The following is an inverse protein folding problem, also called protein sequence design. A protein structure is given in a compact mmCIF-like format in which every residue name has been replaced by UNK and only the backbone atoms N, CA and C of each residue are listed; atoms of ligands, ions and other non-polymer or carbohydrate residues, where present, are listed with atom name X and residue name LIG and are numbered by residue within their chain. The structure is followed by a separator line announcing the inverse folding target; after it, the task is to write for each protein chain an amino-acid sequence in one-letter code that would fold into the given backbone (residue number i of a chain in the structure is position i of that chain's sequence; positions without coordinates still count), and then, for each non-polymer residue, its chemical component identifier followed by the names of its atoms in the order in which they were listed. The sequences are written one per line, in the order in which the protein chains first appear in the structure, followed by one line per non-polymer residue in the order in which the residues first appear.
data_IF_307354897863
#
_entry.id   IF_307354897863
#
_cell.length_a   1.000
_cell.length_b   1.000
_cell.length_c   1.000
_cell.angle_alpha   90.00
_cell.angle_beta   90.00
_cell.angle_gamma   90.00
#
_symmetry.space_group_name_H-M   'P 1'
#
loop_
_entity.id
_entity.type
_entity.pdbx_description
1 polymer ?
#
# COMPACT_ATOMS: atom_id res chain seq x y z
N UNK A 1 29.59 -18.09 -24.61
CA UNK A 1 29.34 -17.43 -23.00
C UNK A 1 29.21 -16.41 -22.41
N UNK A 2 30.43 -15.73 -22.50
CA UNK A 2 30.26 -13.98 -22.56
C UNK A 2 29.49 -13.05 -22.82
N UNK A 3 28.73 -13.29 -23.85
CA UNK A 3 27.64 -12.90 -24.60
C UNK A 3 26.44 -13.22 -24.01
N UNK A 4 26.04 -14.48 -23.38
CA UNK A 4 24.91 -14.95 -23.02
C UNK A 4 24.82 -14.12 -21.48
N UNK A 5 26.04 -14.22 -20.84
CA UNK A 5 25.85 -13.10 -19.10
C UNK A 5 26.06 -11.39 -19.58
N UNK A 6 25.88 -11.29 -20.55
CA UNK A 6 26.19 -9.25 -20.43
C UNK A 6 24.79 -9.31 -20.99
N UNK A 7 24.39 -9.63 -21.70
CA UNK A 7 22.43 -9.90 -21.70
C UNK A 7 21.73 -10.22 -20.56
N UNK A 8 22.56 -11.30 -20.09
CA UNK A 8 21.45 -11.34 -18.44
C UNK A 8 21.76 -10.20 -17.68
N UNK A 9 22.82 -9.57 -17.74
CA UNK A 9 23.37 -8.39 -16.61
C UNK A 9 22.34 -7.24 -17.27
N UNK A 10 22.01 -7.53 -18.45
CA UNK A 10 21.68 -6.11 -18.39
C UNK A 10 20.12 -6.00 -18.40
N UNK A 11 19.29 -6.79 -18.89
CA UNK A 11 18.28 -7.63 -18.36
C UNK A 11 17.97 -7.43 -16.98
N UNK A 12 18.42 -8.08 -15.93
CA UNK A 12 18.57 -7.78 -14.64
C UNK A 12 18.74 -6.32 -14.10
N UNK A 13 19.88 -5.28 -14.64
CA UNK A 13 19.97 -4.38 -14.45
C UNK A 13 18.57 -3.21 -14.70
N UNK A 14 17.73 -4.04 -15.76
CA UNK A 14 16.75 -3.23 -16.25
C UNK A 14 15.36 -3.44 -15.56
N UNK A 15 15.17 -4.59 -15.12
CA UNK A 15 14.01 -5.15 -14.11
C UNK A 15 14.41 -5.13 -12.94
N UNK A 16 15.73 -4.40 -12.16
CA UNK A 16 16.23 -4.13 -10.70
C UNK A 16 15.53 -2.46 -10.78
N UNK A 17 16.21 -1.99 -11.56
CA UNK A 17 15.07 -0.22 -12.04
C UNK A 17 13.88 -0.16 -11.90
N UNK A 18 13.05 -1.10 -12.72
CA UNK A 18 11.73 -0.81 -12.80
C UNK A 18 10.86 -1.61 -11.45
N UNK A 19 11.68 -2.38 -10.73
CA UNK A 19 11.31 -2.97 -9.57
C UNK A 19 11.22 -1.97 -8.22
N UNK A 20 12.48 -1.19 -8.30
CA UNK A 20 13.02 0.12 -7.65
C UNK A 20 12.16 1.08 -7.68
N UNK A 21 11.76 1.55 -8.95
CA UNK A 21 10.92 2.54 -9.31
C UNK A 21 9.33 2.14 -9.32
N UNK A 22 8.95 0.93 -9.69
CA UNK A 22 7.52 0.09 -8.66
C UNK A 22 7.50 0.55 -6.92
N UNK A 23 8.58 -0.10 -6.60
CA UNK A 23 8.24 0.35 -5.34
C UNK A 23 8.47 1.54 -4.74
N UNK A 24 8.96 2.48 -5.65
CA UNK A 24 8.82 3.98 -5.08
C UNK A 24 7.30 4.52 -5.19
N UNK A 25 7.15 3.98 -6.34
CA UNK A 25 5.82 4.47 -7.00
C UNK A 25 4.61 4.22 -6.34
N UNK A 26 4.99 3.13 -5.91
CA UNK A 26 3.91 2.46 -4.62
C UNK A 26 3.89 3.25 -3.24
N UNK A 27 4.94 3.89 -2.99
CA UNK A 27 5.06 4.67 -2.01
C UNK A 27 4.31 5.72 -1.95
N UNK A 28 4.60 6.58 -3.18
CA UNK A 28 4.11 8.13 -3.31
C UNK A 28 2.62 7.64 -3.72
N UNK A 29 2.32 6.98 -4.26
CA UNK A 29 0.73 6.60 -4.29
C UNK A 29 0.24 6.34 -3.02
N UNK A 30 0.68 5.43 -2.15
CA UNK A 30 0.43 5.44 -0.61
C UNK A 30 0.25 6.78 -0.34
N UNK A 31 1.02 7.38 0.10
CA UNK A 31 1.22 8.74 0.34
C UNK A 31 0.29 9.64 0.39
N UNK A 32 0.24 9.42 -1.19
CA UNK A 32 -0.94 11.02 -2.10
C UNK A 32 -2.63 10.18 -1.74
N UNK A 33 -3.08 9.10 -1.30
CA UNK A 33 -4.26 8.57 -0.83
C UNK A 33 -4.30 9.07 0.62
N UNK A 34 -2.94 8.25 1.37
CA UNK A 34 -3.33 8.84 2.89
C UNK A 34 -3.51 10.52 3.15
N UNK A 35 -2.99 11.29 2.39
CA UNK A 35 -3.07 12.87 2.95
C UNK A 35 -4.01 13.12 2.25
N UNK A 36 -4.52 12.57 1.18
CA UNK A 36 -6.29 12.93 0.66
C UNK A 36 -7.49 12.64 1.69
N UNK A 37 -7.49 11.30 1.73
CA UNK A 37 -8.33 10.56 2.86
C UNK A 37 -8.13 11.38 4.24
N UNK A 38 -7.37 11.83 4.75
CA UNK A 38 -7.12 12.40 6.03
C UNK A 38 -8.03 13.85 5.92
N UNK A 39 -7.45 14.73 4.74
CA UNK A 39 -8.33 16.13 4.63
C UNK A 39 -9.57 15.63 4.97
N UNK A 40 -10.40 14.74 3.91
CA UNK A 40 -11.63 14.50 3.84
C UNK A 40 -12.08 14.37 5.04
N UNK A 41 -11.42 13.17 5.87
CA UNK A 41 -12.21 12.72 7.20
C UNK A 41 -11.91 14.22 8.27
N UNK A 42 -10.89 14.92 8.08
CA UNK A 42 -11.13 16.01 8.92
C UNK A 42 -12.04 17.20 8.38
N UNK A 43 -12.30 17.57 7.34
CA UNK A 43 -13.07 18.44 6.79
C UNK A 43 -14.86 17.79 7.10
N UNK A 44 -14.53 16.68 6.88
CA UNK A 44 -16.43 15.83 7.89
C UNK A 44 -16.59 15.79 8.98
N UNK A 45 -15.32 15.87 9.99
CA UNK A 45 -14.85 16.04 11.34
C UNK A 45 -15.52 17.13 11.47
N UNK A 46 -14.86 18.06 11.27
CA UNK A 46 -15.02 19.44 11.22
C UNK A 46 -16.72 19.92 10.93
N UNK A 47 -17.12 19.49 10.13
CA UNK A 47 -18.52 19.95 9.68
C UNK A 47 -19.73 19.18 10.80
N UNK A 48 -19.18 18.21 10.99
CA UNK A 48 -19.98 17.69 12.37
C UNK A 48 -20.23 17.80 13.61
N UNK A 49 -18.99 18.78 13.87
CA UNK A 49 -18.85 19.22 15.33
C UNK A 49 -19.91 20.79 15.35
N UNK A 50 -20.26 21.24 13.69
CA UNK A 50 -20.76 22.50 13.93
C UNK A 50 -22.10 22.43 14.73
N UNK A 51 -22.23 23.16 16.22
CA UNK A 51 -23.63 23.05 16.68
C UNK A 51 -24.94 23.19 16.04
N UNK A 52 -25.45 23.81 15.18
CA UNK A 52 -26.24 23.89 14.56
C UNK A 52 -26.02 23.05 12.93
N UNK A 53 -25.98 21.46 13.30
CA UNK A 53 -26.16 20.70 11.82
C UNK A 53 -27.38 21.09 10.67
N UNK A 54 -27.24 22.15 10.25
CA UNK A 54 -28.29 22.66 9.14
C UNK A 54 -27.92 21.36 8.01
N UNK A 55 -29.28 21.51 7.38
CA UNK A 55 -29.58 20.38 6.28
C UNK A 55 -28.25 19.78 5.14
N UNK A 56 -28.18 21.69 4.96
CA UNK A 56 -26.93 21.56 3.52
C UNK A 56 -25.60 21.01 4.25
N UNK A 57 -24.70 20.82 5.68
CA UNK A 57 -24.24 20.72 6.12
C UNK A 57 -24.36 18.70 5.46
N UNK A 58 -25.25 18.41 6.35
CA UNK A 58 -25.51 16.99 6.03
C UNK A 58 -25.49 16.46 4.89
N UNK A 59 -25.92 16.88 3.94
CA UNK A 59 -26.03 16.64 2.55
C UNK A 59 -24.37 16.90 2.14
N UNK A 60 -23.43 17.59 2.51
CA UNK A 60 -21.96 17.97 1.91
C UNK A 60 -21.43 16.70 2.88
N UNK A 61 -21.73 16.59 4.33
CA UNK A 61 -21.01 15.04 4.43
C UNK A 61 -21.36 13.71 3.94
N UNK A 62 -22.38 13.59 3.56
CA UNK A 62 -23.14 12.54 2.84
C UNK A 62 -22.21 12.51 1.49
N UNK A 63 -22.50 13.01 0.45
CA UNK A 63 -21.37 13.46 -0.41
C UNK A 63 -19.60 12.96 -0.38
N UNK A 64 -18.71 13.88 0.57
CA UNK A 64 -17.71 13.42 0.91
C UNK A 64 -17.44 12.02 1.29
N UNK A 65 -18.53 11.46 2.22
CA UNK A 65 -18.35 10.54 2.72
C UNK A 65 -18.54 9.27 1.49
N UNK A 66 -19.52 9.74 0.40
CA UNK A 66 -19.40 8.81 -0.79
C UNK A 66 -18.48 8.85 -1.86
N UNK A 67 -17.83 10.18 -1.95
CA UNK A 67 -16.58 9.89 -2.46
C UNK A 67 -15.05 9.32 -2.08
N UNK A 68 -15.30 9.34 -0.51
CA UNK A 68 -14.40 8.94 0.61
C UNK A 68 -14.27 7.48 -0.03
N UNK A 69 -14.94 6.81 0.29
CA UNK A 69 -15.40 5.17 -0.29
C UNK A 69 -15.32 4.68 -1.78
N UNK A 70 -15.65 5.94 -2.62
CA UNK A 70 -15.05 5.75 -3.25
C UNK A 70 -13.21 5.77 -3.98
N UNK A 71 -13.37 6.67 -3.42
CA UNK A 71 -11.27 6.28 -3.01
C UNK A 71 -11.02 5.58 -2.30
N UNK A 72 -11.64 5.41 -1.22
CA UNK A 72 -10.81 3.96 -0.96
C UNK A 72 -10.76 2.73 -1.47
N UNK A 73 -11.78 2.76 -2.34
CA UNK A 73 -11.95 1.88 -3.27
C UNK A 73 -10.76 1.72 -4.33
N UNK A 74 -10.41 2.99 -4.57
CA UNK A 74 -9.80 2.91 -5.76
C UNK A 74 -8.39 2.55 -5.19
N UNK A 75 -8.11 3.33 -4.41
CA UNK A 75 -6.50 3.26 -3.57
C UNK A 75 -6.68 1.64 -2.85
N UNK A 76 -7.67 0.59 -3.12
CA UNK A 76 -7.43 -0.68 -2.70
C UNK A 76 -6.91 -1.37 -4.46
N UNK A 77 -7.58 -1.02 -5.22
CA UNK A 77 -7.00 -1.51 -6.52
C UNK A 77 -5.93 -1.39 -7.19
N UNK A 78 -5.56 0.21 -7.08
CA UNK A 78 -4.56 0.45 -7.71
C UNK A 78 -3.44 0.47 -7.01
N UNK A 79 -3.35 -0.02 -5.25
CA UNK A 79 -2.29 -0.49 -4.63
C UNK A 79 -1.91 -1.90 -4.69
N UNK A 80 -3.39 -2.75 -5.01
CA UNK A 80 -3.18 -3.82 -5.03
C UNK A 80 -2.80 -4.39 -6.96
N UNK A 81 -2.69 -3.47 -7.76
CA UNK A 81 -1.97 -3.83 -8.76
C UNK A 81 -0.81 -3.70 -9.11
N UNK A 82 -0.41 -2.20 -8.73
CA UNK A 82 1.09 -1.74 -7.92
C UNK A 82 1.81 -3.02 -6.79
N UNK A 83 1.32 -3.77 -5.66
CA UNK A 83 1.87 -4.82 -5.04
C UNK A 83 2.07 -5.78 -5.97
N UNK A 84 1.19 -6.36 -7.11
CA UNK A 84 1.23 -7.67 -7.79
C UNK A 84 2.15 -7.66 -8.93
N UNK A 85 2.20 -6.06 -9.26
CA UNK A 85 3.36 -6.20 -10.43
C UNK A 85 4.61 -5.84 -9.66
N UNK A 86 5.34 -5.63 -8.43
CA UNK A 86 6.23 -5.59 -8.01
C UNK A 86 6.65 -6.79 -7.43
N UNK A 87 5.73 -7.63 -7.17
CA UNK A 87 5.69 -8.83 -7.16
C UNK A 87 6.00 -9.95 -8.26
N UNK A 88 5.87 -9.79 -9.64
CA UNK A 88 6.17 -10.27 -10.76
C UNK A 88 7.41 -9.66 -11.05
N UNK A 89 7.88 -8.44 -10.85
CA UNK A 89 9.14 -7.94 -11.00
C UNK A 89 10.33 -8.84 -10.11
N UNK A 90 9.48 -8.94 -8.84
CA UNK A 90 10.54 -9.42 -8.13
C UNK A 90 10.77 -11.36 -8.03
N UNK A 91 10.02 -12.03 -8.41
CA UNK A 91 10.16 -13.29 -9.14
C UNK A 91 10.54 -13.72 -10.53
N UNK A 92 10.18 -12.77 -11.19
CA UNK A 92 11.73 -12.61 -12.47
C UNK A 92 13.17 -12.43 -11.95
N UNK A 93 13.32 -11.66 -11.23
CA UNK A 93 14.51 -10.72 -10.68
C UNK A 93 15.16 -12.60 -10.16
N UNK A 94 14.36 -13.01 -8.91
CA UNK A 94 14.82 -14.25 -8.47
C UNK A 94 15.00 -15.15 -9.82
N UNK A 95 14.48 -15.20 -10.24
CA UNK A 95 14.73 -16.04 -11.84
C UNK A 95 15.60 -16.23 -11.61
N UNK A 96 16.26 -15.19 -12.43
CA UNK A 96 17.87 -14.52 -13.01
C UNK A 96 18.86 -14.93 -11.75
N UNK A 97 18.48 -14.66 -10.91
CA UNK A 97 19.32 -14.56 -9.91
C UNK A 97 20.11 -16.10 -9.42
N UNK A 98 18.82 -17.14 -9.46
CA UNK A 98 18.84 -18.70 -9.64
C UNK A 98 19.54 -19.60 -10.51
N UNK A 99 19.85 -19.08 -11.82
CA UNK A 99 20.47 -19.33 -12.96
C UNK A 99 21.73 -19.54 -12.31
N UNK A 100 22.76 -21.27 -13.32
CA UNK A 100 23.82 -21.69 -12.86
C UNK A 100 24.89 -19.99 -12.95
N UNK A 101 24.72 -20.01 -14.17
CA UNK A 101 25.70 -18.85 -14.34
C UNK A 101 26.13 -17.33 -13.90
N UNK A 102 25.11 -17.35 -12.69
CA UNK A 102 24.62 -16.08 -11.99
C UNK A 102 25.56 -16.13 -11.11
N UNK A 103 26.98 -15.44 -11.23
CA UNK A 103 28.10 -15.82 -10.01
C UNK A 103 27.71 -14.30 -9.45
N UNK A 104 27.28 -12.75 -9.72
CA UNK A 104 27.18 -11.74 -9.23
C UNK A 104 26.18 -12.01 -7.72
N UNK A 105 26.27 -11.03 -7.19
CA UNK A 105 25.24 -10.99 -5.44
C UNK A 105 24.43 -10.82 -6.15
N UNK A 106 23.39 -11.79 -5.10
CA UNK A 106 22.05 -12.44 -5.42
C UNK A 106 21.38 -11.30 -4.01
N UNK A 107 20.96 -9.85 -4.29
CA UNK A 107 20.27 -9.14 -3.42
C UNK A 107 18.46 -9.44 -3.27
N UNK A 108 17.87 -9.77 -4.42
CA UNK A 108 16.90 -10.20 -4.57
C UNK A 108 16.33 -11.71 -3.55
N UNK A 109 17.38 -12.55 -3.81
CA UNK A 109 16.83 -13.95 -3.03
C UNK A 109 17.35 -13.53 -1.78
N UNK A 110 17.96 -13.03 -1.56
CA UNK A 110 19.02 -12.50 0.16
C UNK A 110 17.72 -11.80 0.88
N UNK A 111 17.30 -10.61 0.03
CA UNK A 111 15.94 -9.73 0.80
C UNK A 111 14.68 -10.65 1.07
N UNK A 112 14.12 -11.84 -0.07
CA UNK A 112 13.03 -12.82 0.09
C UNK A 112 13.68 -13.90 0.88
N UNK A 113 14.71 -14.42 0.95
CA UNK A 113 15.30 -15.09 2.48
C UNK A 113 14.84 -14.86 3.82
N UNK A 114 15.32 -13.33 3.52
CA UNK A 114 15.09 -12.80 5.30
C UNK A 114 13.85 -12.33 5.41
N UNK A 115 12.99 -12.21 4.39
CA UNK A 115 11.11 -11.50 4.78
C UNK A 115 11.06 -12.91 4.56
N UNK A 116 10.93 -13.76 3.85
CA UNK A 116 10.07 -14.93 3.88
C UNK A 116 10.26 -16.32 4.95
N UNK A 117 11.49 -16.40 4.32
CA UNK A 117 12.52 -17.34 5.92
C UNK A 117 12.65 -16.75 6.80
N UNK A 118 12.69 -15.73 7.37
CA UNK A 118 13.56 -15.40 8.35
C UNK A 118 14.44 -15.83 8.85
N UNK A 119 15.81 -15.60 7.49
CA UNK A 119 16.89 -16.28 7.54
C UNK A 119 17.61 -14.88 8.32
N UNK A 120 18.57 -15.27 9.26
CA UNK A 120 19.69 -14.10 9.78
C UNK A 120 20.84 -14.83 7.95
N UNK A 121 21.24 -13.49 7.55
CA UNK A 121 21.95 -13.03 6.68
C UNK A 121 23.51 -13.18 7.12
N UNK A 122 24.42 -13.77 6.85
CA UNK A 122 25.76 -13.38 7.51
C UNK A 122 26.52 -13.82 6.12
N UNK A 123 27.56 -12.43 6.39
CA UNK A 123 28.74 -12.26 5.81
C UNK A 123 29.63 -11.49 6.37
N UNK A 124 30.79 -11.84 6.06
CA UNK A 124 31.63 -12.27 7.22
C UNK A 124 32.40 -10.64 6.19
N UNK A 125 31.90 -9.91 5.60
CA UNK A 125 32.81 -8.67 4.48
C UNK A 125 31.70 -7.74 4.85
N UNK A 126 30.89 -7.72 5.68
CA UNK A 126 30.25 -6.37 5.83
C UNK A 126 30.16 -6.25 7.55
N UNK A 127 30.16 -5.27 8.64
CA UNK A 127 29.96 -4.62 9.49
C UNK A 127 28.63 -4.33 9.80
N UNK A 128 27.39 -4.87 11.26
CA UNK A 128 27.62 -5.96 11.51
C UNK A 128 27.47 -7.27 10.53
N UNK A 129 28.49 -8.56 11.10
CA UNK A 129 28.74 -9.56 10.21
C UNK A 129 27.18 -10.55 10.14
N UNK A 130 26.59 -10.37 10.55
CA UNK A 130 25.36 -10.83 10.87
C UNK A 130 24.11 -9.92 10.82
N UNK A 131 23.18 -9.64 9.68
CA UNK A 131 21.91 -9.09 9.60
C UNK A 131 20.66 -10.13 9.86
N UNK A 132 19.99 -10.07 11.24
CA UNK A 132 18.83 -10.59 11.58
C UNK A 132 17.52 -9.75 11.39
N UNK A 133 16.61 -11.24 10.70
CA UNK A 133 15.39 -9.97 10.76
C UNK A 133 14.85 -9.26 11.85
N UNK A 134 14.81 -8.12 11.38
CA UNK A 134 13.93 -7.18 12.63
C UNK A 134 12.12 -7.55 12.99
N UNK A 135 11.69 -6.99 13.68
CA UNK A 135 10.70 -7.90 14.10
C UNK A 135 9.06 -6.63 12.93
N UNK A 136 9.60 -5.95 12.03
CA UNK A 136 9.37 -5.50 10.80
C UNK A 136 9.04 -6.85 10.07
N UNK A 137 10.07 -7.51 9.78
CA UNK A 137 10.42 -8.43 8.55
C UNK A 137 9.33 -9.58 8.91
N UNK A 138 9.11 -9.49 10.86
CA UNK A 138 8.19 -11.27 10.75
C UNK A 138 6.75 -11.13 10.65
N UNK A 139 6.50 -9.45 10.06
CA UNK A 139 4.62 -9.29 10.91
C UNK A 139 4.56 -8.98 9.17
N UNK A 140 5.58 -9.57 8.17
CA UNK A 140 5.27 -8.56 6.69
C UNK A 140 3.83 -9.67 5.99
N UNK A 141 3.86 -10.69 6.67
CA UNK A 141 3.00 -11.96 6.03
C UNK A 141 1.21 -11.48 6.79
N UNK A 142 1.08 -10.60 7.73
CA UNK A 142 -0.20 -10.44 7.76
C UNK A 142 -0.99 -9.62 7.36
N UNK A 143 -2.36 -9.58 7.08
CA UNK A 143 -3.39 -9.23 6.32
C UNK A 143 -3.87 -7.80 6.77
N UNK A 144 -3.63 -7.43 7.57
CA UNK A 144 -3.89 -5.84 8.59
C UNK A 144 -2.80 -5.42 8.45
N UNK A 145 -1.25 -5.60 8.09
CA UNK A 145 0.16 -5.25 7.47
C UNK A 145 0.51 -5.07 5.88
N UNK A 146 -0.40 -5.24 5.58
CA UNK A 146 -0.68 -5.27 3.94
C UNK A 146 -1.38 -4.28 3.89
N UNK A 147 -0.57 -3.10 3.20
CA UNK A 147 -1.33 -1.69 3.54
C UNK A 147 -1.82 -1.20 2.53
N UNK A 148 -1.90 -2.28 1.37
CA UNK A 148 -2.88 -2.21 0.13
C UNK A 148 -4.43 -2.26 0.25
N UNK A 149 -4.65 -3.08 2.01
CA UNK A 149 -6.13 -3.71 1.88
C UNK A 149 -6.13 -3.01 3.46
N UNK A 150 -4.98 -2.29 4.57
CA UNK A 150 -5.74 -2.54 5.46
C UNK A 150 -6.21 -0.63 5.57
N UNK A 151 -5.37 -0.07 4.62
CA UNK A 151 -5.86 1.67 4.77
C UNK A 151 -7.16 1.74 4.04
N UNK A 152 -7.36 0.85 2.92
CA UNK A 152 -8.78 0.98 2.34
C UNK A 152 -9.75 0.16 3.51
N UNK A 153 -9.20 -0.20 3.84
CA UNK A 153 -10.89 -1.14 4.98
C UNK A 153 -10.95 0.03 5.77
N UNK A 154 -9.54 0.92 6.56
CA UNK A 154 -9.81 1.96 7.20
C UNK A 154 -10.37 3.20 7.16
N UNK A 155 -9.91 3.51 6.36
CA UNK A 155 -10.86 4.52 5.41
C UNK A 155 -12.23 4.84 5.01
N UNK A 156 -12.31 3.49 4.20
CA UNK A 156 -13.98 2.97 3.85
C UNK A 156 -14.89 3.09 5.06
N UNK A 157 -14.94 2.38 6.34
CA UNK A 157 -14.97 1.79 7.43
C UNK A 157 -15.71 3.24 7.73
N UNK A 158 -14.34 4.31 7.99
CA UNK A 158 -14.92 5.77 8.61
C UNK A 158 -15.45 6.38 7.93
N UNK A 159 -15.52 6.42 6.52
CA UNK A 159 -16.45 6.65 5.70
C UNK A 159 -18.23 6.56 5.98
N UNK A 160 -18.23 4.54 5.84
CA UNK A 160 -19.58 4.30 6.40
C UNK A 160 -20.06 4.18 6.95
N UNK A 161 -19.61 4.95 7.95
CA UNK A 161 -20.18 5.61 9.43
C UNK A 161 -20.64 6.90 9.35
N UNK A 162 -19.75 7.62 8.48
CA UNK A 162 -20.12 8.99 8.60
C UNK A 162 -21.42 8.99 7.50
N UNK A 163 -21.13 8.68 6.39
CA UNK A 163 -22.61 8.23 5.61
C UNK A 163 -23.87 7.34 6.30
N UNK A 164 -23.62 6.74 7.15
CA UNK A 164 -24.51 5.68 7.88
C UNK A 164 -25.44 6.84 8.47
N UNK A 165 -24.53 7.68 9.69
CA UNK A 165 -24.87 8.34 10.40
C UNK A 165 -26.07 10.03 9.28
N UNK A 166 -25.16 10.50 8.46
CA UNK A 166 -25.67 11.33 7.81
C UNK A 166 -27.27 11.24 7.03
N UNK A 167 -27.19 9.89 6.76
CA UNK A 167 -28.71 9.39 6.21
C UNK A 167 -29.50 9.00 6.92
N UNK A 168 -29.13 8.67 8.53
CA UNK A 168 -30.33 9.07 9.17
C UNK A 168 -30.55 9.79 9.84
N UNK A 169 -29.45 11.34 9.64
CA UNK A 169 -29.85 12.68 10.15
C UNK A 169 -30.69 13.38 9.25
N UNK A 170 -30.95 13.05 7.69
CA UNK A 170 -31.48 13.49 6.40
C UNK A 170 -32.95 12.70 6.44
N UNK A 171 -33.01 11.24 6.77
CA UNK A 171 -34.31 10.62 6.83
C UNK A 171 -35.16 11.47 8.35
N UNK A 172 -34.22 11.68 9.24
CA UNK A 172 -35.06 12.10 10.55
C UNK A 172 -35.64 13.68 10.66
N UNK A 173 -34.78 14.71 9.55
CA UNK A 173 -34.80 15.77 9.21
C UNK A 173 -36.41 15.31 8.18
N UNK A 174 -36.28 14.95 7.09
CA UNK A 174 -37.65 14.47 6.14
C UNK A 174 -38.87 14.28 6.86
N UNK A 175 -38.93 13.71 7.91
CA UNK A 175 -39.74 13.28 8.94
C UNK A 175 -40.52 14.23 9.81
N UNK A 176 -39.70 15.08 10.44
CA UNK A 176 -40.04 16.28 11.32
C UNK A 176 -40.51 17.16 10.26
N UNK A 177 -40.38 17.15 8.74
CA UNK A 177 -41.39 17.94 7.68
C UNK A 177 -42.59 17.10 7.47
N UNK A 178 -42.67 16.36 7.39
CA UNK A 178 -44.45 15.84 7.66
C UNK A 178 -45.32 15.67 8.83
#
# INVERSE_FOLDING_TARGET
MAQNHDTMQSDYNHLLTLWTSGVRDYHTMLSDYLTANSIFVAVIGLLVSRESLALPFTLVIVLLSTIGILMSAQMAIVLGRFSGQNALWEWQLRGIESMPDWLDRKPVSTLYRLREHRETIVDDTNEPRSFAPSWAFRQHRQWWAHRAVSFPWFFGTVYGLFLLWGVTQIARSSMMFW
#
